data_IF_182405025754
#
_entry.id   IF_182405025754
#
_cell.length_a   1.000
_cell.length_b   1.000
_cell.length_c   1.000
_cell.angle_alpha   90.00
_cell.angle_beta   90.00
_cell.angle_gamma   90.00
#
_symmetry.space_group_name_H-M   'P 1'
#
loop_
_entity.id
_entity.type
_entity.pdbx_description
1 polymer ?
#
# COMPACT_ATOMS: atom_id res chain seq x y z
N UNK A 1 -20.04 -8.75 7.40
CA UNK A 1 -19.72 -8.70 5.93
C UNK A 1 -19.57 -7.36 5.46
N UNK A 2 -18.09 -7.55 4.44
CA UNK A 2 -17.43 -6.50 4.39
C UNK A 2 -16.83 -6.40 2.92
N UNK A 3 -16.95 -5.55 1.41
CA UNK A 3 -16.90 -5.45 0.34
C UNK A 3 -15.84 -4.28 0.62
N UNK A 4 -14.66 -4.33 0.20
CA UNK A 4 -13.89 -3.19 0.53
C UNK A 4 -12.98 -3.49 -1.29
N UNK A 5 -12.86 -2.21 -1.50
CA UNK A 5 -11.79 -1.89 -2.67
C UNK A 5 -10.36 -0.99 -2.40
N UNK A 6 -9.52 -1.83 -2.70
CA UNK A 6 -7.92 -1.14 -2.60
C UNK A 6 -7.69 -0.77 -3.46
N UNK A 7 -7.36 0.24 -4.10
CA UNK A 7 -6.75 1.18 -5.15
C UNK A 7 -4.96 1.07 -5.06
N UNK A 8 -4.49 0.31 -4.23
CA UNK A 8 -3.02 -0.04 -4.10
C UNK A 8 -2.33 1.89 -3.86
N UNK A 9 -1.39 1.13 -3.85
CA UNK A 9 -0.02 2.08 -3.77
C UNK A 9 0.31 2.77 -5.04
N UNK A 10 1.49 2.98 -5.65
CA UNK A 10 2.08 4.25 -6.47
C UNK A 10 3.44 3.44 -7.53
N UNK A 11 3.97 2.71 -7.20
CA UNK A 11 5.03 1.79 -8.10
C UNK A 11 4.06 0.55 -8.51
N UNK A 12 4.29 -0.35 -9.21
CA UNK A 12 3.89 -1.84 -9.47
C UNK A 12 2.20 -1.45 -9.56
N UNK A 13 1.44 -0.42 -9.29
CA UNK A 13 -0.04 -0.66 -8.87
C UNK A 13 -0.51 -1.40 -9.35
N UNK A 14 -1.64 -1.56 -8.49
CA UNK A 14 -2.64 -3.01 -9.09
C UNK A 14 -3.98 -2.72 -7.82
N UNK A 15 -5.43 -2.54 -8.18
CA UNK A 15 -6.36 -2.51 -7.65
C UNK A 15 -6.97 -4.07 -7.48
N UNK A 16 -8.09 -4.13 -5.72
CA UNK A 16 -7.88 -5.63 -5.72
C UNK A 16 -9.60 -4.98 -4.44
N UNK A 17 -10.69 -5.64 -5.01
CA UNK A 17 -12.14 -5.98 -4.94
C UNK A 17 -12.16 -7.04 -3.92
N UNK A 18 -11.93 -7.09 -2.87
CA UNK A 18 -11.89 -7.66 -1.66
C UNK A 18 -13.40 -7.93 -0.55
N UNK A 19 -13.98 -9.29 -0.96
CA UNK A 19 -15.06 -9.60 -0.24
C UNK A 19 -15.12 -10.54 1.23
N UNK A 20 -15.54 -10.55 1.97
CA UNK A 20 -15.12 -11.24 3.36
C UNK A 20 -15.91 -12.32 3.43
N UNK A 21 -17.30 -12.54 2.45
CA UNK A 21 -17.98 -13.62 2.22
C UNK A 21 -16.62 -14.59 1.29
N UNK A 22 -16.15 -13.61 0.00
CA UNK A 22 -15.29 -14.52 -0.54
C UNK A 22 -13.96 -14.47 -0.71
N UNK A 23 -13.17 -14.70 0.82
CA UNK A 23 -11.66 -13.95 0.87
C UNK A 23 -10.93 -15.09 0.10
N UNK A 24 -11.08 -16.24 -0.51
CA UNK A 24 -10.53 -16.86 -1.15
C UNK A 24 -10.37 -16.37 -3.13
N UNK A 25 -11.46 -15.85 -3.12
CA UNK A 25 -11.68 -15.34 -4.55
C UNK A 25 -11.41 -13.71 -4.92
N UNK A 26 -10.08 -12.57 -4.14
CA UNK A 26 -10.44 -11.27 -4.55
C UNK A 26 -10.42 -11.29 -6.08
N UNK A 27 -10.95 -10.21 -6.55
CA UNK A 27 -11.18 -9.85 -7.78
C UNK A 27 -9.91 -8.80 -7.88
N UNK A 28 -8.80 -9.04 -8.88
CA UNK A 28 -7.61 -8.27 -9.06
C UNK A 28 -7.51 -7.69 -10.35
N UNK A 29 -7.23 -6.11 -10.66
CA UNK A 29 -6.99 -5.81 -11.71
C UNK A 29 -5.89 -6.28 -12.23
N UNK A 30 -5.37 -5.63 -14.00
CA UNK A 30 -3.85 -5.57 -14.03
C UNK A 30 -3.08 -4.84 -13.15
N UNK A 31 -1.80 -4.96 -13.82
CA UNK A 31 -0.71 -4.41 -12.81
C UNK A 31 -0.63 -3.17 -14.01
N UNK A 32 -0.96 -1.77 -13.36
CA UNK A 32 -0.65 -0.58 -14.18
C UNK A 32 0.34 -0.02 -14.15
N UNK A 33 1.39 -0.16 -13.45
CA UNK A 33 2.75 0.33 -13.68
C UNK A 33 3.42 0.87 -12.45
N UNK A 34 3.66 1.98 -12.87
CA UNK A 34 4.24 3.54 -11.88
C UNK A 34 3.23 4.30 -12.23
N UNK A 35 2.63 4.96 -11.34
CA UNK A 35 1.69 6.32 -11.35
C UNK A 35 1.80 7.55 -11.47
N UNK A 36 3.23 7.36 -11.55
CA UNK A 36 3.91 9.20 -12.09
C UNK A 36 3.35 9.13 -13.91
N UNK A 37 3.30 7.76 -14.45
CA UNK A 37 3.12 7.89 -15.87
C UNK A 37 1.01 8.12 -16.22
N UNK A 38 0.75 9.14 -16.61
CA UNK A 38 -0.48 9.78 -16.39
C UNK A 38 -1.42 8.50 -17.74
N UNK A 39 -1.03 7.44 -18.47
CA UNK A 39 -1.22 6.64 -19.11
C UNK A 39 -1.89 5.24 -17.92
N UNK A 40 -0.82 5.30 -17.02
CA UNK A 40 -0.45 4.26 -16.25
C UNK A 40 -2.00 4.76 -15.05
N UNK A 41 -2.24 6.04 -14.68
CA UNK A 41 -3.31 6.90 -13.85
C UNK A 41 -4.67 6.11 -14.88
N UNK A 42 -4.54 6.23 -16.18
CA UNK A 42 -5.72 6.16 -16.72
C UNK A 42 -6.59 4.50 -16.94
N UNK A 43 -5.26 4.04 -16.76
CA UNK A 43 -5.23 2.46 -16.43
C UNK A 43 -6.39 1.66 -15.23
N UNK A 44 -5.32 2.72 -14.07
CA UNK A 44 -5.64 2.34 -13.19
C UNK A 44 -7.80 2.69 -12.46
N UNK A 45 -8.08 3.85 -12.97
CA UNK A 45 -9.29 4.43 -13.47
C UNK A 45 -10.13 3.77 -13.72
N UNK A 46 -9.79 2.97 -14.79
CA UNK A 46 -10.92 2.16 -16.05
C UNK A 46 -10.78 0.86 -15.13
N UNK A 47 -9.77 0.54 -14.27
CA UNK A 47 -9.93 -0.95 -13.81
C UNK A 47 -10.74 -0.91 -12.50
N UNK A 48 -10.42 0.23 -12.04
CA UNK A 48 -11.91 0.66 -10.73
C UNK A 48 -12.91 0.27 -10.86
N UNK A 49 -13.78 1.02 -12.16
CA UNK A 49 -14.76 0.98 -13.21
C UNK A 49 -14.99 -0.69 -13.17
N UNK A 50 -14.28 -1.11 -14.24
CA UNK A 50 -14.45 -2.80 -14.36
C UNK A 50 -14.39 -3.49 -13.22
N UNK A 51 -13.87 -3.73 -12.06
CA UNK A 51 -13.81 -4.12 -10.72
C UNK A 51 -15.35 -3.75 -9.65
N UNK A 52 -15.43 -2.19 -9.92
CA UNK A 52 -16.89 -2.25 -9.80
C UNK A 52 -18.42 -2.41 -10.42
N UNK A 53 -18.33 -2.49 -11.61
CA UNK A 53 -19.20 -2.87 -12.95
C UNK A 53 -19.37 -4.61 -12.28
N UNK A 54 -18.25 -5.60 -11.69
CA UNK A 54 -17.96 -6.79 -11.69
C UNK A 54 -18.26 -7.18 -10.27
N UNK A 55 -18.43 -6.37 -9.24
CA UNK A 55 -18.53 -6.45 -7.71
C UNK A 55 -19.95 -6.99 -7.74
N UNK A 56 -20.88 -6.49 -8.16
CA UNK A 56 -22.82 -6.82 -8.29
C UNK A 56 -23.31 -6.60 -7.05
N UNK A 57 -22.74 -5.75 -6.14
CA UNK A 57 -22.82 -5.25 -4.71
C UNK A 57 -22.56 -4.33 -4.45
N UNK A 58 -22.85 -3.33 -3.72
CA UNK A 58 -22.57 -2.15 -2.33
C UNK A 58 -21.39 -2.54 -2.45
N UNK A 59 -20.38 -1.44 -2.06
CA UNK A 59 -18.75 -1.41 -1.33
C UNK A 59 -19.42 -1.21 0.14
N UNK A 60 -18.68 -1.68 0.83
CA UNK A 60 -18.84 -0.72 2.64
C UNK A 60 -17.64 -0.14 2.78
N UNK A 61 -16.59 0.20 2.52
CA UNK A 61 -15.23 0.74 2.38
C UNK A 61 -14.24 0.87 0.85
N UNK A 62 -13.62 2.04 0.90
CA UNK A 62 -12.36 1.97 -0.01
C UNK A 62 -11.38 1.86 0.85
N UNK A 63 -9.96 1.32 0.32
CA UNK A 63 -8.77 1.10 0.92
C UNK A 63 -7.73 2.37 -0.15
N UNK A 64 -6.56 3.05 1.15
CA UNK A 64 -5.56 3.34 0.20
C UNK A 64 -4.33 3.38 1.10
N UNK A 65 -3.38 4.13 0.60
CA UNK A 65 -2.02 4.30 0.92
C UNK A 65 -2.09 5.41 2.01
N UNK A 66 -1.42 5.65 2.97
CA UNK A 66 -1.06 6.97 4.06
C UNK A 66 -0.53 7.54 3.23
N UNK A 67 -0.10 7.89 1.87
CA UNK A 67 0.50 9.15 1.40
C UNK A 67 -0.39 9.89 0.89
N UNK A 68 -0.44 10.70 1.21
CA UNK A 68 -1.68 11.40 0.51
C UNK A 68 -1.15 12.15 -1.08
N UNK A 69 -0.47 12.44 -1.62
CA UNK A 69 0.10 12.39 -2.90
C UNK A 69 -0.16 11.73 -4.18
N UNK A 70 -0.31 10.25 -3.23
CA UNK A 70 -0.01 9.23 -4.78
C UNK A 70 -1.30 9.45 -5.15
N UNK A 71 -1.51 9.33 -6.70
CA UNK A 71 -2.42 9.35 -7.29
C UNK A 71 -3.75 8.07 -6.74
N UNK A 72 -3.17 7.19 -6.80
CA UNK A 72 -4.16 5.80 -5.66
C UNK A 72 -4.79 6.34 -4.95
N UNK A 73 -4.44 7.29 -3.88
CA UNK A 73 -4.70 7.59 -2.65
C UNK A 73 -6.01 8.59 -3.30
N UNK A 74 -5.66 9.64 -3.84
CA UNK A 74 -6.39 10.65 -4.36
C UNK A 74 -7.97 10.46 -5.08
N UNK A 75 -7.70 9.04 -5.71
CA UNK A 75 -8.87 8.27 -6.56
C UNK A 75 -9.57 7.87 -5.16
N UNK A 76 -9.48 7.27 -4.16
CA UNK A 76 -9.73 6.22 -3.34
C UNK A 76 -10.46 7.25 -2.63
N UNK A 77 -10.00 8.37 -2.40
CA UNK A 77 -10.82 8.92 -1.35
C UNK A 77 -11.81 10.30 -2.37
N UNK A 78 -11.64 10.02 -3.46
CA UNK A 78 -12.53 11.17 -4.19
C UNK A 78 -14.15 9.97 -4.60
N UNK A 79 -13.53 8.37 -5.03
CA UNK A 79 -14.60 7.58 -5.00
C UNK A 79 -15.48 7.84 -3.61
N UNK A 80 -14.33 7.47 -2.42
CA UNK A 80 -15.28 7.24 -1.30
C UNK A 80 -16.31 8.26 -0.84
N UNK A 81 -15.98 9.55 -1.13
CA UNK A 81 -16.53 11.06 -1.21
C UNK A 81 -18.21 10.85 -2.28
N UNK A 82 -17.69 10.59 -3.32
CA UNK A 82 -18.95 10.40 -4.31
C UNK A 82 -20.03 9.34 -3.93
N UNK A 83 -19.61 8.20 -3.10
CA UNK A 83 -20.45 6.99 -2.45
C UNK A 83 -20.82 7.21 -1.41
N UNK A 84 -20.14 8.12 -0.46
CA UNK A 84 -20.52 7.94 1.11
C UNK A 84 -20.21 7.20 1.74
N UNK A 85 -18.77 6.80 1.55
CA UNK A 85 -18.11 5.73 2.14
C UNK A 85 -17.00 5.87 2.65
N UNK A 86 -16.66 5.24 3.70
CA UNK A 86 -15.89 5.70 4.64
C UNK A 86 -14.22 5.38 3.71
N UNK A 87 -13.43 6.02 3.65
CA UNK A 87 -12.02 5.66 3.03
C UNK A 87 -10.73 5.34 4.42
N UNK A 88 -10.46 3.77 4.06
CA UNK A 88 -9.36 3.73 5.17
C UNK A 88 -8.41 3.58 4.55
N UNK A 89 -7.22 4.79 5.36
CA UNK A 89 -5.83 4.75 4.84
C UNK A 89 -5.43 3.56 5.56
N UNK A 90 -4.23 2.76 5.06
CA UNK A 90 -3.30 1.33 5.17
C UNK A 90 -1.94 1.80 5.33
N UNK A 91 -1.42 1.97 6.79
CA UNK A 91 0.21 2.10 6.30
C UNK A 91 1.27 1.23 5.42
N UNK A 92 1.88 1.93 4.89
CA UNK A 92 2.44 0.59 3.84
C UNK A 92 2.93 -0.42 3.75
N UNK A 93 4.07 -1.18 5.12
CA UNK A 93 4.40 -1.93 5.41
C UNK A 93 3.29 -2.79 6.00
N UNK A 94 2.65 -2.00 7.11
CA UNK A 94 1.60 -2.85 7.37
C UNK A 94 0.95 -3.73 6.07
N UNK A 95 0.24 -2.82 5.00
CA UNK A 95 -0.39 -3.68 4.34
C UNK A 95 1.04 -4.82 3.42
N UNK A 96 1.99 -4.95 3.26
CA UNK A 96 2.73 -5.32 2.71
C UNK A 96 2.36 -6.99 4.03
N UNK A 97 2.83 -7.35 5.05
CA UNK A 97 2.89 -7.83 6.20
C UNK A 97 1.40 -8.25 5.87
N UNK A 98 0.52 -7.74 6.14
CA UNK A 98 -1.73 -8.27 5.59
C UNK A 98 -1.25 -8.84 4.74
N UNK A 99 -0.81 -8.86 3.55
CA UNK A 99 -0.75 -9.43 2.12
C UNK A 99 -0.03 -10.84 2.22
N UNK A 100 1.10 -11.08 2.56
CA UNK A 100 1.26 -11.87 3.36
C UNK A 100 0.35 -13.05 4.15
N UNK A 101 0.40 -12.60 5.42
CA UNK A 101 -0.42 -13.13 6.56
C UNK A 101 -1.76 -13.59 5.75
N UNK A 102 -2.35 -12.81 4.69
CA UNK A 102 -3.91 -13.43 4.00
C UNK A 102 -3.60 -14.60 3.44
N UNK A 103 -2.50 -14.54 2.48
CA UNK A 103 -2.54 -15.25 1.03
C UNK A 103 -1.49 -16.60 2.26
N UNK A 104 -1.06 -16.54 3.58
CA UNK A 104 -0.78 -17.69 4.26
C UNK A 104 -1.92 -18.52 5.16
N UNK A 105 -2.92 -17.46 5.61
CA UNK A 105 -3.93 -17.91 6.08
C UNK A 105 -3.21 -18.31 7.46
N UNK A 106 -2.71 -17.11 7.88
CA UNK A 106 -1.64 -16.68 9.13
C UNK A 106 -2.75 -15.95 10.27
N UNK A 107 -3.35 -16.31 11.11
CA UNK A 107 -4.33 -15.49 12.37
C UNK A 107 -3.38 -15.11 13.48
N UNK A 108 -2.24 -15.77 13.61
CA UNK A 108 -2.09 -15.36 14.89
C UNK A 108 -1.02 -14.53 14.76
N UNK A 109 -0.58 -13.51 16.40
CA UNK A 109 0.28 -12.35 15.98
C UNK A 109 1.56 -12.75 15.67
N UNK A 110 2.17 -12.14 14.93
CA UNK A 110 3.48 -12.12 14.31
C UNK A 110 4.08 -11.38 14.44
N UNK A 111 5.75 -11.69 14.45
CA UNK A 111 6.79 -10.38 14.15
C UNK A 111 6.65 -9.96 12.51
N UNK A 112 6.58 -9.34 12.20
CA UNK A 112 7.19 -9.25 10.66
C UNK A 112 8.33 -7.92 10.00
N UNK A 113 9.14 -8.47 9.08
CA UNK A 113 9.83 -7.70 8.88
C UNK A 113 9.82 -7.11 7.64
N UNK A 114 10.03 -6.23 7.25
CA UNK A 114 8.95 -5.18 5.96
C UNK A 114 10.88 -4.52 5.54
N UNK A 115 11.27 -5.53 4.02
CA UNK A 115 12.48 -4.83 4.00
C UNK A 115 12.85 -3.92 2.78
N UNK A 116 11.67 -3.64 2.40
CA UNK A 116 11.20 -2.36 1.30
C UNK A 116 11.94 -1.16 1.48
N UNK A 117 12.30 -0.04 0.57
CA UNK A 117 12.96 1.36 0.75
C UNK A 117 12.37 2.22 1.36
N UNK A 118 10.86 2.30 1.15
CA UNK A 118 10.31 3.37 1.93
C UNK A 118 8.70 3.22 1.56
N UNK A 119 8.34 4.00 2.39
CA UNK A 119 6.45 4.01 3.05
C UNK A 119 6.43 4.93 3.91
N UNK A 120 5.36 5.66 3.82
CA UNK A 120 4.89 6.81 4.67
C UNK A 120 4.90 6.10 6.17
N UNK A 121 5.26 6.64 7.14
CA UNK A 121 4.87 6.07 8.41
C UNK A 121 3.57 6.84 9.34
N UNK A 122 3.09 6.54 10.63
CA UNK A 122 1.77 7.26 11.51
C UNK A 122 2.53 8.18 11.23
N UNK A 123 3.87 8.72 11.98
CA UNK A 123 4.47 9.93 12.64
C UNK A 123 4.92 11.28 11.44
N UNK A 124 4.59 10.78 10.34
CA UNK A 124 4.14 11.52 8.86
C UNK A 124 5.83 11.19 8.62
N UNK A 125 6.77 10.23 8.81
CA UNK A 125 8.25 10.24 8.76
C UNK A 125 8.50 9.01 7.32
N UNK A 126 9.56 9.08 6.95
CA UNK A 126 9.69 8.10 5.81
C UNK A 126 10.62 7.01 6.90
N UNK A 127 9.76 5.62 6.55
CA UNK A 127 10.08 4.23 7.21
C UNK A 127 10.55 3.30 6.17
N UNK A 128 11.64 2.45 6.27
CA UNK A 128 11.94 1.47 5.54
C UNK A 128 12.83 0.31 6.58
N UNK A 129 13.02 -1.00 6.27
CA UNK A 129 13.55 -1.24 6.93
C UNK A 129 12.88 -1.89 8.70
N UNK A 130 11.43 -2.01 8.81
CA UNK A 130 10.87 -1.76 9.53
C UNK A 130 10.55 -3.34 10.48
N UNK A 131 10.64 -3.88 11.75
CA UNK A 131 10.35 -4.78 12.34
C UNK A 131 8.77 -4.07 12.65
N UNK A 132 7.68 -5.09 12.71
CA UNK A 132 6.55 -4.78 12.83
C UNK A 132 5.51 -5.87 13.80
N UNK A 133 4.93 -5.37 14.96
CA UNK A 133 4.33 -6.45 15.32
C UNK A 133 3.00 -6.55 14.92
N UNK A 134 1.89 -7.43 14.58
CA UNK A 134 1.20 -7.51 13.60
C UNK A 134 0.32 -8.33 14.01
N UNK A 135 -1.30 -8.50 14.28
CA UNK A 135 -1.80 -8.74 14.67
C UNK A 135 -3.58 -8.41 14.33
N UNK A 136 -4.11 -9.10 13.01
CA UNK A 136 -5.07 -8.51 11.75
C UNK A 136 -4.78 -7.48 12.05
N UNK A 137 -5.80 -6.22 12.05
CA UNK A 137 -5.71 -5.26 11.83
C UNK A 137 -4.81 -3.83 12.68
N UNK A 138 -4.64 -4.86 14.07
CA UNK A 138 -3.68 -4.03 15.11
C UNK A 138 -1.94 -3.95 14.21
N UNK A 139 -0.82 -2.75 14.37
CA UNK A 139 0.39 -3.05 13.93
C UNK A 139 0.92 -2.13 14.75
N UNK A 140 1.90 -2.67 15.54
CA UNK A 140 2.81 -2.00 15.87
C UNK A 140 4.53 -1.58 15.60
N UNK A 141 5.24 -0.51 15.44
CA UNK A 141 6.50 -0.67 15.19
C UNK A 141 7.64 -1.19 16.23
N UNK A 142 7.82 -1.99 16.25
CA UNK A 142 8.69 -2.56 17.40
C UNK A 142 10.03 -2.83 17.29
N UNK A 143 10.76 -1.83 16.05
CA UNK A 143 11.84 -1.60 15.52
C UNK A 143 11.65 -1.16 14.54
N UNK A 144 13.53 -0.70 13.91
CA UNK A 144 13.62 -0.61 12.51
C UNK A 144 15.19 -0.31 12.45
N UNK A 145 15.95 -0.37 11.08
CA UNK A 145 17.00 -0.08 10.70
C UNK A 145 17.29 1.74 10.90
N UNK A 146 18.43 1.63 11.23
CA UNK A 146 19.21 2.78 11.31
C UNK A 146 18.68 3.79 9.86
N UNK A 147 17.42 5.08 10.27
CA UNK A 147 17.70 5.70 8.94
C UNK A 147 19.08 6.13 8.27
N UNK A 148 18.56 6.34 6.86
CA UNK A 148 20.23 6.71 5.88
C UNK A 148 19.26 7.93 5.59
N UNK A 149 20.27 8.95 5.14
CA UNK A 149 19.39 9.67 4.22
C UNK A 149 19.58 9.24 2.59
N UNK A 150 18.86 9.68 1.75
CA UNK A 150 18.26 9.57 0.03
C UNK A 150 18.76 10.88 -0.64
N UNK A 151 20.51 10.57 -0.65
CA UNK A 151 20.72 11.19 -1.88
C UNK A 151 20.26 11.63 -2.88
N UNK A 152 19.63 12.85 -3.23
CA UNK A 152 18.64 12.91 -4.42
C UNK A 152 17.39 12.35 -4.68
N UNK A 153 17.08 11.74 -3.05
CA UNK A 153 15.50 11.24 -3.33
C UNK A 153 15.30 9.72 -3.98
N UNK A 154 14.56 9.50 -5.26
CA UNK A 154 14.06 8.25 -5.15
C UNK A 154 14.83 7.89 -6.36
N UNK A 155 15.89 9.05 -6.97
CA UNK A 155 17.38 8.52 -7.82
C UNK A 155 18.20 7.51 -7.38
N UNK A 156 18.46 8.02 -5.83
CA UNK A 156 18.82 6.94 -4.86
C UNK A 156 18.60 5.01 -4.92
N UNK A 157 17.29 5.06 -5.00
CA UNK A 157 16.72 3.64 -4.99
C UNK A 157 17.17 3.23 -6.52
N UNK A 158 17.71 4.11 -7.91
CA UNK A 158 18.29 3.64 -8.83
C UNK A 158 19.51 3.75 -9.30
N UNK A 159 20.50 4.51 -8.03
CA UNK A 159 21.55 4.45 -8.25
C UNK A 159 22.57 4.35 -6.64
N UNK A 160 23.00 2.82 -6.70
CA UNK A 160 23.04 2.14 -5.49
C UNK A 160 24.35 2.70 -4.58
N UNK A 161 25.53 3.29 -5.29
CA UNK A 161 26.89 4.44 -5.17
C UNK A 161 26.24 5.38 -4.27
N UNK A 162 25.12 5.78 -4.45
CA UNK A 162 24.50 6.72 -3.35
C UNK A 162 23.83 6.40 -1.87
N UNK A 163 23.41 5.35 -1.90
CA UNK A 163 23.14 4.95 -0.67
C UNK A 163 24.42 4.02 0.18
N UNK A 164 25.80 4.18 -0.64
CA UNK A 164 26.97 3.45 -0.24
C UNK A 164 27.29 4.82 0.45
N UNK A 165 27.45 6.57 -0.54
CA UNK A 165 28.49 7.56 0.30
C UNK A 165 27.75 7.59 1.26
N UNK A 166 25.74 7.43 1.54
CA UNK A 166 25.29 7.97 2.63
C UNK A 166 25.69 7.40 4.28
N UNK A 167 26.08 5.74 3.96
CA UNK A 167 26.06 5.11 4.95
C UNK A 167 27.72 5.94 5.06
N UNK A 168 28.46 5.64 4.54
CA UNK A 168 30.05 6.15 4.96
C UNK A 168 29.94 7.87 5.25
N UNK A 169 29.12 8.68 4.90
CA UNK A 169 28.40 9.68 5.72
C UNK A 169 28.06 9.93 7.04
N UNK A 170 27.30 8.54 7.37
CA UNK A 170 26.77 8.48 8.79
C UNK A 170 27.50 7.22 9.82
N UNK A 171 28.52 7.06 9.77
CA UNK A 171 29.27 6.21 10.24
C UNK A 171 30.66 7.20 10.49
#
# INVERSE_FOLDING_TARGET
MARILACGAFLKNSACLFDTQSPQAPLWSAVHGDLSDPAACAALEQSVQDLLARSGAPLDAVAHDLHPDFFSTRLALRLAGERGLPAVAVQHHHAHAAAVLAEHVVLEPVIALTLDGVGLGWDGTAWGGELLWVHGARCERVGHLAPLMLPGGDIAAREPWRMAAALLHAS
#
